data_IF_780518084258
#
_entry.id   IF_780518084258
#
_cell.length_a   1.000
_cell.length_b   1.000
_cell.length_c   1.000
_cell.angle_alpha   90.00
_cell.angle_beta   90.00
_cell.angle_gamma   90.00
#
_symmetry.space_group_name_H-M   'P 1'
#
loop_
_entity.id
_entity.type
_entity.pdbx_description
1 polymer ?
#
# COMPACT_ATOMS: atom_id res chain seq x y z
N UNK A 1 13.24 -11.01 -18.04
CA UNK A 1 13.70 -10.04 -16.40
C UNK A 1 12.68 -10.22 -15.78
N UNK A 2 11.20 -10.50 -15.87
CA UNK A 2 10.17 -11.48 -14.23
C UNK A 2 10.52 -12.68 -14.33
N UNK A 3 10.99 -13.40 -15.43
CA UNK A 3 11.16 -14.71 -14.75
C UNK A 3 12.56 -15.06 -13.82
N UNK A 4 13.49 -14.25 -14.52
CA UNK A 4 14.74 -13.95 -13.24
C UNK A 4 14.43 -13.96 -12.32
N UNK A 5 13.99 -12.28 -11.80
CA UNK A 5 13.29 -11.79 -10.62
C UNK A 5 12.38 -13.07 -10.12
N UNK A 6 11.70 -13.60 -10.07
CA UNK A 6 10.64 -14.93 -9.77
C UNK A 6 11.56 -15.83 -9.11
N UNK A 7 13.08 -16.26 -9.89
CA UNK A 7 13.87 -16.98 -9.21
C UNK A 7 14.62 -16.37 -8.21
N UNK A 8 15.18 -15.61 -8.39
CA UNK A 8 16.21 -14.71 -7.32
C UNK A 8 14.86 -14.39 -5.83
N UNK A 9 13.67 -13.95 -5.68
CA UNK A 9 12.68 -14.07 -4.78
C UNK A 9 12.58 -15.44 -4.47
N UNK A 10 12.43 -16.04 -5.26
CA UNK A 10 12.61 -17.54 -4.94
C UNK A 10 13.21 -18.40 -3.92
N UNK A 11 14.89 -17.81 -4.51
CA UNK A 11 16.26 -18.18 -3.29
C UNK A 11 15.93 -17.22 -2.60
N UNK A 12 15.67 -15.76 -2.34
CA UNK A 12 15.61 -14.78 -1.30
C UNK A 12 14.73 -15.42 -0.20
N UNK A 13 13.36 -15.67 -0.17
CA UNK A 13 12.70 -16.28 0.23
C UNK A 13 12.82 -17.51 1.09
N UNK A 14 13.72 -18.37 0.52
CA UNK A 14 13.67 -19.90 1.07
C UNK A 14 15.12 -19.51 1.82
N UNK A 15 16.06 -18.46 2.02
CA UNK A 15 17.35 -17.76 2.53
C UNK A 15 16.42 -16.95 4.17
N UNK A 16 15.83 -16.46 3.72
CA UNK A 16 15.07 -15.46 4.81
C UNK A 16 14.64 -16.50 6.01
N UNK A 17 13.79 -18.07 5.63
CA UNK A 17 13.58 -19.13 6.42
C UNK A 17 12.19 -18.15 7.07
N UNK A 18 12.36 -18.43 7.93
CA UNK A 18 10.82 -18.35 9.25
C UNK A 18 10.56 -16.48 8.52
N UNK A 19 11.69 -15.86 8.60
CA UNK A 19 11.12 -14.36 8.59
C UNK A 19 10.68 -14.08 6.67
N UNK A 20 10.57 -14.99 6.19
CA UNK A 20 9.86 -15.46 4.21
C UNK A 20 8.13 -15.31 4.56
N UNK A 21 7.84 -14.12 3.55
CA UNK A 21 6.43 -14.10 2.89
C UNK A 21 5.25 -15.66 3.36
N UNK A 22 6.13 -16.12 3.10
CA UNK A 22 5.61 -17.57 2.29
C UNK A 22 6.41 -18.52 3.79
N UNK A 23 6.76 -18.56 4.63
CA UNK A 23 6.42 -19.05 6.01
C UNK A 23 5.44 -19.44 6.49
N UNK A 24 5.25 -21.07 6.78
CA UNK A 24 4.12 -21.45 7.39
C UNK A 24 2.95 -21.11 6.57
N UNK A 25 2.81 -20.53 5.23
CA UNK A 25 1.33 -20.40 4.42
C UNK A 25 0.31 -21.33 4.60
N UNK A 26 -0.94 -20.68 4.84
CA UNK A 26 -1.91 -21.54 5.01
C UNK A 26 -3.26 -20.82 4.69
N UNK A 27 -4.47 -20.95 4.57
CA UNK A 27 -5.41 -20.77 4.60
C UNK A 27 -5.65 -19.11 5.69
N UNK A 28 -5.26 -20.00 6.93
CA UNK A 28 -5.36 -18.55 7.83
C UNK A 28 -4.16 -18.08 7.86
N UNK A 29 -3.30 -18.22 7.52
CA UNK A 29 -1.83 -16.76 7.44
C UNK A 29 -1.62 -17.17 6.05
N UNK A 30 -1.73 -16.38 4.73
CA UNK A 30 -1.84 -16.64 2.95
C UNK A 30 -1.15 -16.09 3.24
N UNK A 31 -0.24 -15.68 1.80
CA UNK A 31 0.65 -15.04 1.04
C UNK A 31 -0.50 -14.27 0.78
N UNK A 32 -0.27 -12.71 1.30
CA UNK A 32 -1.37 -11.46 0.20
C UNK A 32 -0.67 -10.90 -0.92
N UNK A 33 -1.30 -10.95 -1.45
CA UNK A 33 -1.08 -9.91 -2.85
C UNK A 33 -1.72 -8.81 -3.03
N UNK A 34 -1.58 -7.81 -2.72
CA UNK A 34 -2.18 -6.30 -3.46
C UNK A 34 -2.33 -6.01 -4.60
N UNK A 35 -3.35 -5.68 -5.01
CA UNK A 35 -3.23 -5.07 -6.24
C UNK A 35 -3.78 -3.46 -6.93
N UNK A 36 -3.33 -2.91 -7.06
CA UNK A 36 -3.75 -1.50 -7.29
C UNK A 36 -3.11 -0.67 -8.26
N UNK A 37 -3.60 0.20 -8.74
CA UNK A 37 -3.56 1.39 -10.06
C UNK A 37 -3.03 2.51 -9.56
N UNK A 38 -1.78 3.29 -10.01
CA UNK A 38 -1.32 4.41 -9.68
C UNK A 38 -1.34 5.05 -11.22
N UNK A 39 -1.35 6.77 -11.12
CA UNK A 39 -1.17 7.62 -12.10
C UNK A 39 0.58 7.69 -11.97
N UNK A 40 0.68 7.85 -12.94
CA UNK A 40 2.45 8.58 -13.25
C UNK A 40 2.27 9.98 -14.70
N UNK A 41 2.43 10.95 -14.40
CA UNK A 41 2.26 11.80 -15.18
C UNK A 41 3.46 11.80 -16.60
N UNK A 42 2.97 12.25 -17.32
CA UNK A 42 4.19 12.67 -18.57
C UNK A 42 3.89 14.23 -19.11
N UNK A 43 5.10 14.57 -18.80
CA UNK A 43 5.28 15.91 -19.37
C UNK A 43 5.51 16.71 -21.03
N UNK A 44 5.11 15.42 -21.71
CA UNK A 44 5.72 15.39 -23.08
C UNK A 44 4.53 14.56 -23.85
N UNK A 45 4.55 14.40 -25.17
CA UNK A 45 3.73 13.61 -26.00
C UNK A 45 4.79 12.29 -25.85
N UNK A 46 4.05 11.19 -25.78
CA UNK A 46 5.39 10.03 -25.63
C UNK A 46 4.26 8.86 -25.85
N UNK A 47 4.62 7.35 -26.35
CA UNK A 47 3.52 6.94 -26.99
C UNK A 47 3.34 6.17 -25.67
N UNK A 48 1.96 5.73 -25.92
CA UNK A 48 1.01 5.51 -24.90
C UNK A 48 0.63 5.82 -23.73
N UNK A 49 1.23 7.50 -23.62
CA UNK A 49 0.66 8.57 -22.67
C UNK A 49 -0.72 8.87 -23.13
N UNK A 50 -1.36 9.28 -22.11
CA UNK A 50 -2.93 9.41 -22.35
C UNK A 50 -3.63 11.01 -21.48
N UNK A 51 -4.64 11.58 -21.99
CA UNK A 51 -5.26 12.00 -20.83
C UNK A 51 -5.76 10.98 -19.58
N UNK A 52 -5.95 11.49 -18.30
CA UNK A 52 -5.82 10.42 -17.00
C UNK A 52 -7.63 11.06 -16.89
N UNK A 53 -8.33 10.17 -15.99
CA UNK A 53 -9.22 10.69 -15.62
C UNK A 53 -9.74 11.54 -14.47
N UNK A 54 -8.29 11.78 -13.96
CA UNK A 54 -7.67 13.37 -12.78
C UNK A 54 -7.55 14.47 -13.37
N UNK A 55 -7.97 14.52 -14.82
CA UNK A 55 -7.40 16.00 -15.15
C UNK A 55 -5.72 16.06 -16.18
N UNK A 56 -5.15 15.04 -15.81
CA UNK A 56 -3.58 14.68 -15.94
C UNK A 56 -3.22 14.26 -17.58
N UNK A 57 -2.18 14.01 -17.52
CA UNK A 57 -1.48 13.62 -19.01
C UNK A 57 -0.42 12.41 -18.55
N UNK A 58 -0.55 11.20 -18.85
CA UNK A 58 1.12 9.93 -18.97
C UNK A 58 -0.06 8.55 -18.91
N UNK A 59 0.52 7.84 -17.55
CA UNK A 59 0.18 6.32 -17.73
C UNK A 59 -0.66 5.85 -16.56
N UNK A 60 -1.05 4.78 -16.23
CA UNK A 60 -1.90 4.69 -15.61
C UNK A 60 -1.94 3.28 -15.28
N UNK A 61 -0.20 2.60 -14.77
CA UNK A 61 0.60 1.30 -14.16
C UNK A 61 -1.08 0.87 -13.08
N UNK A 62 -0.83 -0.50 -13.73
CA UNK A 62 -1.38 -1.19 -12.89
C UNK A 62 -0.53 -2.28 -12.28
N UNK A 63 -0.44 -2.36 -11.05
CA UNK A 63 0.49 -3.07 -9.91
C UNK A 63 0.46 -3.59 -8.94
N UNK A 64 0.98 -5.32 -8.74
CA UNK A 64 0.98 -6.35 -7.92
C UNK A 64 1.60 -6.12 -6.69
N UNK A 65 1.65 -6.56 -5.54
CA UNK A 65 2.56 -6.07 -4.51
C UNK A 65 2.39 -7.23 -3.62
N UNK A 66 3.73 -8.05 -3.02
CA UNK A 66 3.72 -9.05 -2.14
C UNK A 66 3.17 -9.15 -0.86
N UNK A 67 2.45 -8.54 -0.02
CA UNK A 67 2.12 -8.15 1.60
C UNK A 67 3.33 -9.00 3.38
N UNK A 68 4.31 -8.28 3.45
CA UNK A 68 5.31 -8.44 3.79
C UNK A 68 4.31 -8.28 5.53
N UNK A 69 3.25 -7.94 5.99
CA UNK A 69 2.64 -7.49 6.87
C UNK A 69 3.18 -6.32 7.55
N UNK A 70 3.00 -5.85 8.91
CA UNK A 70 3.31 -4.57 9.17
C UNK A 70 4.69 -4.30 9.39
N UNK A 71 5.18 -5.28 9.44
CA UNK A 71 6.68 -4.84 9.79
C UNK A 71 7.76 -5.61 8.20
N UNK A 72 6.99 -5.04 7.76
CA UNK A 72 7.74 -5.52 6.03
C UNK A 72 7.39 -4.22 5.22
N UNK A 73 8.42 -4.21 4.08
CA UNK A 73 8.15 -3.08 2.88
C UNK A 73 7.79 -3.93 1.86
N UNK A 74 7.35 -5.04 2.20
CA UNK A 74 6.40 -5.80 0.62
C UNK A 74 7.61 -5.80 -0.68
N UNK A 75 7.36 -6.50 -1.18
CA UNK A 75 7.98 -6.75 -2.80
C UNK A 75 7.38 -6.30 -4.11
N UNK A 76 7.62 -6.21 -5.33
CA UNK A 76 6.52 -5.90 -6.15
C UNK A 76 6.98 -7.00 -7.25
N UNK A 77 5.36 -7.33 -7.08
CA UNK A 77 4.75 -8.88 -7.62
C UNK A 77 5.07 -7.99 -9.19
N UNK A 78 4.03 -7.42 -9.80
CA UNK A 78 4.71 -7.06 -11.13
C UNK A 78 3.78 -5.83 -11.42
N UNK A 79 4.29 -4.87 -12.53
CA UNK A 79 3.90 -4.10 -12.83
C UNK A 79 3.31 -4.29 -14.34
N UNK A 80 2.26 -4.06 -14.95
CA UNK A 80 1.58 -3.48 -16.26
C UNK A 80 1.62 -2.22 -16.77
N UNK A 81 2.55 -1.90 -17.47
CA UNK A 81 2.22 -0.29 -18.05
C UNK A 81 1.10 0.07 -18.64
N UNK A 82 0.19 0.58 -18.73
CA UNK A 82 -1.05 0.64 -19.63
C UNK A 82 -1.28 2.83 -19.69
N UNK A 83 -1.85 2.97 -20.81
CA UNK A 83 -2.19 4.37 -21.25
C UNK A 83 -2.78 4.98 -20.10
N UNK A 84 -2.87 6.44 -20.16
CA UNK A 84 -3.50 6.92 -18.98
C UNK A 84 -4.90 6.81 -18.71
N UNK A 85 -5.24 6.87 -20.00
CA UNK A 85 -6.88 6.76 -19.72
C UNK A 85 -7.22 5.03 -19.82
N UNK A 86 -6.51 4.49 -19.43
CA UNK A 86 -6.99 2.77 -19.52
C UNK A 86 -8.39 2.35 -18.34
N UNK A 87 -8.98 1.79 -18.43
CA UNK A 87 -10.00 1.65 -17.38
C UNK A 87 -9.17 1.20 -16.44
N UNK A 88 -9.96 1.82 -15.16
CA UNK A 88 -9.90 1.25 -13.75
C UNK A 88 -10.31 -0.37 -13.99
N UNK A 89 -11.51 -0.85 -13.99
CA UNK A 89 -12.31 -1.84 -13.74
C UNK A 89 -12.28 -2.83 -15.73
N UNK A 90 -10.79 -2.74 -16.12
CA UNK A 90 -10.61 -3.82 -16.94
C UNK A 90 -9.81 -5.20 -16.60
N UNK A 91 -10.84 -6.24 -16.66
CA UNK A 91 -10.85 -7.24 -15.72
C UNK A 91 -9.62 -8.12 -16.41
N UNK A 92 -9.42 -7.92 -18.04
CA UNK A 92 -8.27 -8.51 -18.41
C UNK A 92 -6.69 -8.43 -18.10
N UNK A 93 -6.91 -7.11 -17.61
CA UNK A 93 -5.25 -6.38 -17.10
C UNK A 93 -5.28 -6.73 -15.50
N UNK A 94 -6.52 -6.95 -14.80
CA UNK A 94 -6.38 -7.61 -13.43
C UNK A 94 -5.31 -9.03 -13.51
N UNK A 95 -6.44 -9.51 -14.46
CA UNK A 95 -6.50 -11.27 -14.73
C UNK A 95 -5.06 -10.95 -15.39
N UNK A 96 -4.55 -10.65 -15.94
CA UNK A 96 -2.94 -10.60 -16.09
C UNK A 96 -1.87 -10.22 -15.09
N UNK A 97 -2.17 -9.22 -14.65
CA UNK A 97 -1.04 -8.94 -13.50
C UNK A 97 -1.09 -9.69 -12.34
N UNK A 98 -2.25 -10.23 -11.64
CA UNK A 98 -2.76 -11.32 -11.06
C UNK A 98 -1.69 -12.64 -11.31
N UNK A 99 -1.86 -12.75 -12.62
CA UNK A 99 -1.43 -14.17 -13.16
C UNK A 99 0.30 -13.84 -12.88
N UNK A 100 0.78 -13.34 -13.19
CA UNK A 100 2.20 -12.24 -13.48
C UNK A 100 2.72 -12.63 -11.77
N UNK A 101 1.89 -11.99 -11.28
CA UNK A 101 2.09 -11.81 -9.69
C UNK A 101 2.81 -13.85 -8.87
N UNK A 102 1.10 -14.34 -9.01
CA UNK A 102 1.12 -15.70 -8.70
C UNK A 102 2.31 -16.59 -9.48
N UNK A 103 2.51 -16.27 -10.54
CA UNK A 103 4.21 -16.87 -11.48
C UNK A 103 5.00 -16.63 -10.65
N UNK A 104 5.63 -14.83 -10.24
CA UNK A 104 6.88 -14.84 -9.56
C UNK A 104 6.45 -15.39 -7.98
N UNK A 105 5.75 -15.61 -7.63
CA UNK A 105 5.49 -16.31 -6.14
C UNK A 105 5.87 -17.77 -6.28
N UNK A 106 6.01 -19.08 -7.37
CA UNK A 106 6.19 -19.99 -7.58
C UNK A 106 5.14 -20.85 -7.04
N UNK A 107 3.78 -20.56 -6.35
CA UNK A 107 3.03 -21.56 -6.34
C UNK A 107 2.23 -22.22 -6.90
N UNK A 108 2.29 -22.12 -8.46
CA UNK A 108 1.43 -22.54 -9.33
C UNK A 108 0.43 -21.86 -10.06
N UNK A 109 -0.65 -22.54 -10.80
CA UNK A 109 -1.50 -22.21 -11.30
C UNK A 109 -2.43 -22.12 -10.31
N UNK A 110 -2.89 -22.94 -9.04
CA UNK A 110 -3.79 -22.99 -8.18
C UNK A 110 -3.15 -23.35 -6.75
N UNK A 111 -2.78 -22.16 -6.19
CA UNK A 111 -1.94 -22.07 -4.97
C UNK A 111 -3.15 -22.68 -4.13
N UNK A 112 -3.99 -22.31 -4.43
CA UNK A 112 -5.61 -22.62 -3.25
C UNK A 112 -5.93 -21.34 -2.10
N UNK A 113 -6.06 -21.54 -1.38
CA UNK A 113 -6.31 -21.00 -0.38
C UNK A 113 -5.39 -20.02 0.85
N UNK A 114 -4.18 -20.89 0.33
CA UNK A 114 -2.73 -20.13 0.92
C UNK A 114 -2.23 -18.73 0.26
N UNK A 115 -3.20 -18.40 -0.69
CA UNK A 115 -2.91 -17.02 -1.49
C UNK A 115 -4.05 -16.34 -1.36
N UNK A 116 -4.26 -15.12 -0.71
CA UNK A 116 -5.27 -13.71 -0.52
C UNK A 116 -4.88 -12.85 -1.28
N UNK A 117 -5.67 -12.49 -2.13
CA UNK A 117 -5.71 -11.27 -3.21
C UNK A 117 -6.77 -10.15 -2.36
N UNK A 118 -6.26 -8.93 -2.56
CA UNK A 118 -6.57 -7.38 -1.91
C UNK A 118 -6.66 -6.94 -3.22
N UNK A 119 -8.17 -6.30 -3.65
CA UNK A 119 -8.38 -5.07 -4.44
C UNK A 119 -8.76 -4.31 -4.34
N UNK A 120 -9.16 -3.39 -4.75
CA UNK A 120 -9.96 -2.05 -4.34
C UNK A 120 -11.08 -2.34 -5.32
N UNK A 121 -12.76 -1.54 -5.04
CA UNK A 121 -13.74 -1.26 -6.26
C UNK A 121 -13.07 -1.82 -7.32
N UNK A 122 -12.04 -0.63 -7.97
CA UNK A 122 -11.58 -0.86 -9.44
C UNK A 122 -11.34 -2.42 -9.86
N UNK A 123 -11.11 -3.32 -8.92
CA UNK A 123 -10.72 -5.15 -9.50
C UNK A 123 -12.32 -5.55 -9.22
N UNK A 124 -13.44 -5.09 -8.75
CA UNK A 124 -14.02 -6.04 -8.57
C UNK A 124 -15.25 -6.08 -9.60
N UNK A 125 -14.75 -6.94 -10.39
CA UNK A 125 -15.43 -7.03 -11.63
C UNK A 125 -15.91 -8.68 -11.51
N UNK A 126 -17.44 -9.41 -12.16
CA UNK A 126 -17.48 -10.66 -12.16
C UNK A 126 -16.63 -11.27 -12.81
N UNK A 127 -16.03 -10.84 -14.06
CA UNK A 127 -14.50 -11.49 -14.70
C UNK A 127 -13.94 -11.81 -13.58
N UNK A 128 -13.07 -10.91 -12.70
CA UNK A 128 -11.74 -11.20 -11.81
C UNK A 128 -11.96 -12.52 -11.14
N UNK A 129 -13.03 -12.08 -10.15
CA UNK A 129 -13.25 -12.54 -8.74
C UNK A 129 -13.66 -14.09 -9.41
N UNK A 130 -14.63 -14.59 -10.27
CA UNK A 130 -14.49 -15.57 -11.27
C UNK A 130 -13.67 -16.21 -11.69
N UNK A 131 -11.98 -15.44 -12.03
CA UNK A 131 -11.04 -15.89 -11.85
C UNK A 131 -10.40 -16.58 -11.34
N UNK A 132 -10.34 -15.57 -9.64
CA UNK A 132 -9.78 -16.35 -8.59
C UNK A 132 -10.77 -17.15 -7.96
N UNK A 133 -12.03 -17.43 -7.82
CA UNK A 133 -12.87 -18.20 -7.92
C UNK A 133 -12.39 -20.07 -8.62
N UNK A 134 -12.19 -19.85 -9.73
CA UNK A 134 -11.49 -20.99 -9.90
C UNK A 134 -10.79 -21.63 -10.06
N UNK A 135 -9.49 -20.64 -9.11
CA UNK A 135 -8.43 -20.89 -9.03
C UNK A 135 -8.33 -21.64 -7.55
N UNK A 136 -9.38 -21.49 -6.46
CA UNK A 136 -9.45 -21.36 -5.32
C UNK A 136 -8.32 -20.35 -4.52
N UNK A 137 -8.10 -19.22 -4.78
CA UNK A 137 -7.34 -18.53 -4.42
C UNK A 137 -8.64 -17.56 -3.71
N UNK A 138 -7.89 -17.19 -2.19
CA UNK A 138 -8.85 -16.08 -1.42
C UNK A 138 -8.86 -15.14 -2.18
N UNK A 139 -9.93 -14.59 -1.61
CA UNK A 139 -10.02 -13.27 -2.42
C UNK A 139 -10.74 -11.88 -1.19
N UNK A 140 -10.31 -10.52 -1.18
CA UNK A 140 -11.32 -9.73 -0.54
C UNK A 140 -11.08 -8.32 -1.32
N UNK A 141 -12.01 -8.13 -2.64
CA UNK A 141 -12.03 -7.52 -3.23
C UNK A 141 -13.16 -5.96 -3.01
N UNK A 142 -13.15 -4.85 -2.92
CA UNK A 142 -13.99 -3.97 -3.01
C UNK A 142 -15.30 -4.22 -3.86
N UNK A 143 -16.34 -4.00 -3.51
CA UNK A 143 -17.58 -4.39 -3.99
C UNK A 143 -18.85 -3.33 -4.10
N UNK A 144 -18.90 -2.97 -5.36
CA UNK A 144 -19.69 -1.66 -6.15
C UNK A 144 -20.87 -1.91 -5.92
N UNK A 145 -21.27 -1.21 -4.60
CA UNK A 145 -22.95 -0.97 -3.98
C UNK A 145 -23.96 -1.03 -4.90
N UNK A 146 -25.43 -1.69 -5.42
CA UNK A 146 -25.93 -0.90 -6.17
C UNK A 146 -26.70 -0.17 -5.64
N UNK A 147 -27.05 1.16 -6.71
CA UNK A 147 -28.41 2.36 -6.42
C UNK A 147 -29.22 2.20 -5.43
N UNK A 148 -29.50 1.44 -5.26
CA UNK A 148 -30.53 1.25 -4.34
C UNK A 148 -30.35 0.94 -3.02
N UNK A 149 -29.04 0.82 -2.68
CA UNK A 149 -28.05 0.89 -1.31
C UNK A 149 -28.99 1.35 -0.09
N UNK A 150 -29.76 2.65 -0.30
CA UNK A 150 -30.59 3.07 1.44
C UNK A 150 -31.64 2.03 1.51
N UNK A 151 -32.50 1.17 0.67
CA UNK A 151 -32.87 0.10 0.71
C UNK A 151 -32.55 -0.85 1.66
N UNK A 152 -31.45 -1.41 1.00
CA UNK A 152 -30.84 -2.83 1.39
C UNK A 152 -30.39 -2.02 2.81
N UNK A 153 -29.93 -0.78 3.35
CA UNK A 153 -29.73 -0.23 4.46
C UNK A 153 -30.71 -0.45 5.07
N UNK A 154 -31.65 -0.28 5.19
CA UNK A 154 -32.83 0.26 5.70
C UNK A 154 -33.53 -1.24 6.29
N UNK A 155 -32.79 -2.60 5.27
CA UNK A 155 -33.48 -3.77 5.42
C UNK A 155 -32.47 -4.70 6.72
N UNK A 156 -31.21 -3.82 6.90
CA UNK A 156 -30.54 -4.57 8.05
C UNK A 156 -30.89 -4.46 8.92
N UNK A 157 -31.18 -5.49 10.16
CA UNK A 157 -31.42 -5.41 11.58
C UNK A 157 -30.61 -4.77 12.47
N UNK A 158 -30.92 -3.94 13.42
CA UNK A 158 -29.79 -3.08 14.07
C UNK A 158 -28.68 -4.43 14.89
N UNK A 159 -29.27 -5.61 15.07
CA UNK A 159 -28.30 -6.66 15.84
C UNK A 159 -27.64 -7.06 15.05
N UNK A 160 -27.75 -7.14 13.30
CA UNK A 160 -26.40 -7.24 12.63
C UNK A 160 -25.00 -6.89 12.66
N UNK A 161 -25.40 -5.11 13.42
CA UNK A 161 -24.54 -4.33 13.16
C UNK A 161 -22.94 -4.81 14.35
N UNK A 162 -22.31 -5.31 13.80
CA UNK A 162 -21.02 -6.07 15.02
C UNK A 162 -19.88 -4.39 14.93
N UNK A 163 -19.13 -4.02 15.78
CA UNK A 163 -18.43 -2.67 15.78
C UNK A 163 -17.07 -3.13 14.86
N UNK A 164 -16.55 -2.71 13.58
CA UNK A 164 -15.88 -2.28 13.17
C UNK A 164 -14.10 -2.32 13.88
N UNK A 165 -13.41 -2.62 13.45
CA UNK A 165 -12.01 -2.82 14.23
C UNK A 165 -10.90 -1.70 14.26
N UNK A 166 -10.67 -1.22 14.00
CA UNK A 166 -8.77 -0.02 14.27
C UNK A 166 -7.98 -1.45 13.95
N UNK A 167 -6.75 -1.11 13.39
CA UNK A 167 -6.05 -2.08 12.99
C UNK A 167 -5.10 -2.80 14.08
N UNK A 168 -4.98 -2.17 15.30
CA UNK A 168 -4.92 -2.64 16.60
C UNK A 168 -5.76 -3.70 17.18
N UNK A 169 -7.01 -4.46 16.50
CA UNK A 169 -8.04 -5.06 17.08
C UNK A 169 -8.97 -4.40 18.22
N UNK A 170 -8.90 -3.03 18.44
CA UNK A 170 -9.97 -2.31 19.24
C UNK A 170 -11.10 -1.87 18.81
N UNK A 171 -11.99 -1.73 18.97
CA UNK A 171 -13.33 -1.41 18.35
C UNK A 171 -12.88 0.15 17.93
N UNK A 172 -13.57 0.63 16.44
CA UNK A 172 -13.72 1.70 15.93
C UNK A 172 -14.47 2.22 15.92
N UNK A 173 -14.91 3.70 17.17
CA UNK A 173 -15.89 4.47 17.24
C UNK A 173 -16.55 4.56 16.27
N UNK A 174 -17.89 4.82 16.14
CA UNK A 174 -18.23 5.64 14.62
C UNK A 174 -18.21 4.50 13.64
N UNK A 175 -17.62 3.54 13.52
CA UNK A 175 -18.25 2.64 12.20
C UNK A 175 -18.38 1.36 12.59
N UNK A 176 -19.41 0.27 11.80
CA UNK A 176 -20.12 -0.99 12.24
C UNK A 176 -19.75 -1.71 10.95
N UNK A 177 -19.59 -3.02 10.81
CA UNK A 177 -19.71 -4.02 9.90
C UNK A 177 -21.12 -4.72 10.00
N UNK A 178 -21.86 -5.36 8.89
CA UNK A 178 -22.63 -6.08 9.08
C UNK A 178 -22.29 -7.03 7.42
N UNK A 179 -22.97 -8.31 7.31
CA UNK A 179 -23.03 -9.28 6.22
C UNK A 179 -24.37 -8.91 5.04
N UNK A 180 -24.60 -8.64 4.24
CA UNK A 180 -25.30 -8.16 3.36
C UNK A 180 -25.79 -9.02 2.19
N UNK A 181 -24.98 -10.54 2.03
CA UNK A 181 -24.53 -11.24 1.56
C UNK A 181 -26.37 -11.60 0.50
N UNK A 182 -26.99 -12.20 1.75
CA UNK A 182 -28.97 -12.26 1.02
C UNK A 182 -29.61 -11.10 1.17
N UNK A 183 -29.11 -9.82 1.09
CA UNK A 183 -30.25 -8.82 0.64
C UNK A 183 -29.24 -8.68 -0.77
N UNK A 184 -28.79 -9.00 -1.36
CA UNK A 184 -28.20 -9.01 -2.84
C UNK A 184 -28.57 -9.61 -3.98
N UNK A 185 -28.70 -8.95 -5.12
CA UNK A 185 -28.80 -10.36 -6.27
C UNK A 185 -27.00 -10.56 -6.62
N UNK A 186 -26.95 -11.89 -5.96
CA UNK A 186 -25.70 -12.34 -6.49
C UNK A 186 -25.40 -13.14 -7.57
N UNK A 187 -26.62 -12.68 -8.58
CA UNK A 187 -26.36 -14.14 -10.01
C UNK A 187 -25.24 -13.73 -10.55
N UNK A 188 -24.68 -14.70 -11.16
CA UNK A 188 -23.72 -14.54 -12.19
C UNK A 188 -22.48 -14.18 -11.28
N UNK A 189 -22.07 -13.97 -9.77
CA UNK A 189 -20.76 -13.87 -9.06
C UNK A 189 -20.70 -15.42 -8.73
N UNK A 190 -19.63 -15.92 -8.09
CA UNK A 190 -19.20 -17.40 -7.49
C UNK A 190 -20.05 -17.39 -6.50
N UNK A 191 -20.25 -18.70 -6.74
CA UNK A 191 -21.14 -19.34 -5.43
C UNK A 191 -20.25 -19.25 -4.68
N UNK A 192 -20.97 -19.02 -3.06
CA UNK A 192 -19.96 -19.18 -2.15
C UNK A 192 -19.00 -17.37 -1.63
N UNK A 193 -19.41 -16.33 -2.53
CA UNK A 193 -18.88 -15.47 -2.35
C UNK A 193 -20.26 -14.51 -1.42
N UNK A 194 -19.13 -13.38 -0.17
CA UNK A 194 -19.97 -13.18 0.74
C UNK A 194 -19.47 -11.24 0.64
N UNK A 195 -20.55 -10.83 0.99
CA UNK A 195 -20.70 -9.31 0.95
C UNK A 195 -20.69 -8.68 1.89
N UNK A 196 -19.47 -7.85 2.54
CA UNK A 196 -19.26 -7.34 4.27
C UNK A 196 -19.69 -6.16 3.43
N UNK A 197 -20.61 -5.11 3.75
CA UNK A 197 -20.79 -3.70 4.48
C UNK A 197 -20.19 -3.07 5.45
N UNK A 198 -19.50 -2.29 5.15
CA UNK A 198 -19.25 -1.18 6.61
C UNK A 198 -19.82 0.22 6.39
N UNK A 199 -20.26 0.92 7.34
CA UNK A 199 -20.81 1.51 7.65
C UNK A 199 -20.25 2.26 8.45
N UNK A 200 -19.94 3.79 8.53
CA UNK A 200 -18.45 4.99 9.25
C UNK A 200 -19.05 5.99 9.20
N UNK A 201 -19.03 6.56 10.12
CA UNK A 201 -19.16 8.21 10.04
C UNK A 201 -18.21 9.04 9.53
N UNK A 202 -18.53 9.89 8.57
CA UNK A 202 -17.14 10.74 7.41
C UNK A 202 -16.61 11.77 9.11
N UNK A 203 -15.30 12.02 8.89
CA UNK A 203 -14.83 12.49 9.47
C UNK A 203 -15.06 13.82 9.77
N UNK A 204 -14.91 14.29 10.96
CA UNK A 204 -15.10 16.14 11.25
C UNK A 204 -14.72 16.66 10.10
N UNK A 205 -15.84 17.81 9.38
CA UNK A 205 -15.05 18.47 8.31
C UNK A 205 -14.98 17.86 7.02
N UNK A 206 -15.83 16.60 7.04
CA UNK A 206 -15.73 16.45 5.68
C UNK A 206 -17.24 16.15 4.74
N UNK A 207 -16.92 16.48 2.91
CA UNK A 207 -18.18 16.77 2.94
C UNK A 207 -18.96 15.85 3.12
N UNK A 208 -20.40 15.71 3.29
CA UNK A 208 -21.07 14.67 3.06
C UNK A 208 -21.53 14.68 1.20
N UNK A 209 -21.91 12.89 1.10
CA UNK A 209 -21.89 12.38 -0.45
C UNK A 209 -23.23 12.34 -0.53
N UNK A 210 -23.88 12.27 -1.71
CA UNK A 210 -25.18 12.08 -2.20
C UNK A 210 -25.08 10.47 -1.76
N UNK A 211 -24.59 9.57 -1.89
CA UNK A 211 -24.72 8.41 -1.19
C UNK A 211 -24.60 8.08 0.38
N UNK A 212 -24.13 8.48 1.23
CA UNK A 212 -23.88 8.70 2.59
C UNK A 212 -25.46 8.65 2.83
N UNK A 213 -25.81 7.52 4.09
CA UNK A 213 -26.87 7.52 4.50
C UNK A 213 -27.09 7.56 5.98
N UNK A 214 -28.41 7.90 6.23
CA UNK A 214 -28.43 8.50 8.12
C UNK A 214 -27.06 8.59 8.29
N UNK A 215 -25.83 9.40 7.90
CA UNK A 215 -25.06 10.30 7.68
C UNK A 215 -23.62 9.52 8.14
N UNK A 216 -23.81 7.94 7.24
CA UNK A 216 -22.91 7.04 7.52
C UNK A 216 -22.53 7.50 5.75
N UNK A 217 -21.03 7.14 5.46
CA UNK A 217 -20.90 6.65 4.99
C UNK A 217 -20.66 4.89 4.47
N UNK A 218 -20.78 4.24 3.35
CA UNK A 218 -21.32 3.00 3.18
C UNK A 218 -20.44 2.53 2.24
N UNK A 219 -19.21 1.52 2.32
CA UNK A 219 -18.50 1.06 1.30
C UNK A 219 -19.00 -0.77 1.45
N UNK A 220 -18.57 -1.56 0.55
CA UNK A 220 -18.57 -2.88 0.71
C UNK A 220 -17.38 -3.61 0.20
N UNK A 221 -17.27 -4.65 0.47
CA UNK A 221 -15.80 -5.62 -0.05
C UNK A 221 -16.79 -7.42 -0.35
N UNK A 222 -16.34 -7.87 -1.12
CA UNK A 222 -16.75 -9.58 -1.64
C UNK A 222 -15.54 -9.94 -1.04
N UNK A 223 -15.37 -11.49 -0.23
CA UNK A 223 -14.68 -12.32 0.14
C UNK A 223 -15.56 -13.73 -0.14
N UNK A 224 -14.43 -14.71 -0.21
CA UNK A 224 -14.47 -16.41 -0.30
C UNK A 224 -14.38 -16.62 0.99
N UNK A 225 -13.91 -15.75 2.14
CA UNK A 225 -13.46 -16.62 3.12
C UNK A 225 -14.76 -16.94 4.17
N UNK A 226 -14.84 -17.82 4.60
CA UNK A 226 -16.15 -18.58 4.95
C UNK A 226 -15.94 -18.33 6.63
N UNK A 227 -14.80 -18.33 7.54
CA UNK A 227 -14.98 -18.01 9.08
C UNK A 227 -14.09 -16.48 9.30
N UNK A 228 -14.19 -16.44 10.41
CA UNK A 228 -13.44 -15.22 11.20
C UNK A 228 -14.78 -14.29 11.28
N UNK A 229 -14.61 -13.65 12.48
CA UNK A 229 -15.26 -11.98 12.68
C UNK A 229 -15.76 -11.22 11.51
N UNK A 230 -16.48 -10.74 11.05
CA UNK A 230 -16.96 -9.70 10.25
C UNK A 230 -15.88 -8.50 10.56
N UNK A 231 -15.30 -8.33 11.41
CA UNK A 231 -15.03 -7.12 11.72
C UNK A 231 -13.11 -7.62 11.21
N UNK A 232 -12.87 -8.37 11.40
CA UNK A 232 -11.52 -8.65 10.80
C UNK A 232 -11.16 -8.94 9.67
N UNK A 233 -12.25 -9.49 8.81
CA UNK A 233 -12.16 -9.55 7.43
C UNK A 233 -12.38 -8.27 7.08
N UNK A 234 -12.78 -6.92 7.55
CA UNK A 234 -12.63 -6.10 7.02
C UNK A 234 -11.39 -5.04 7.17
N UNK A 235 -10.82 -5.40 8.55
CA UNK A 235 -9.25 -5.17 8.63
C UNK A 235 -8.41 -5.42 8.08
N UNK A 236 -8.68 -6.89 7.62
CA UNK A 236 -7.50 -7.63 7.04
C UNK A 236 -8.02 -6.96 4.71
N UNK A 237 -9.16 -6.78 4.79
CA UNK A 237 -9.85 -5.77 3.42
C UNK A 237 -8.99 -4.75 3.71
N UNK A 238 -9.26 -3.83 4.87
CA UNK A 238 -8.62 -2.21 5.00
C UNK A 238 -7.12 -2.09 4.62
N UNK A 239 -6.48 -3.05 5.12
CA UNK A 239 -4.97 -2.98 5.14
C UNK A 239 -4.42 -3.37 3.52
N UNK A 240 -5.13 -3.36 2.68
CA UNK A 240 -5.01 -3.31 1.63
C UNK A 240 -4.04 -2.06 1.31
N UNK A 241 -4.47 -0.84 1.81
CA UNK A 241 -3.64 0.80 1.79
C UNK A 241 -2.46 0.35 1.60
N UNK A 242 -1.59 -0.10 2.22
CA UNK A 242 -0.33 -0.79 2.85
C UNK A 242 0.19 -0.55 0.96
N UNK A 243 -0.65 -0.59 0.22
CA UNK A 243 0.28 -0.94 -1.26
C UNK A 243 -0.15 0.39 -1.86
N UNK A 244 -0.58 1.62 -1.12
CA UNK A 244 -0.58 2.78 -2.05
C UNK A 244 1.28 2.85 -1.18
N UNK A 245 2.03 2.80 -0.15
CA UNK A 245 2.69 3.16 0.51
C UNK A 245 4.13 2.45 -0.50
N UNK A 246 3.64 1.74 -0.27
CA UNK A 246 4.86 0.42 -1.49
C UNK A 246 4.96 0.79 -3.10
N UNK A 247 3.70 1.75 -3.55
CA UNK A 247 3.57 2.04 -4.61
C UNK A 247 4.09 3.63 -4.73
N UNK A 248 4.11 4.08 -3.45
CA UNK A 248 4.77 5.64 -3.21
C UNK A 248 6.43 5.32 -3.51
N UNK A 249 6.64 4.62 -2.70
CA UNK A 249 8.02 3.67 -2.50
C UNK A 249 8.91 3.65 -3.90
N UNK A 250 7.98 2.86 -4.53
CA UNK A 250 8.25 2.53 -5.58
C UNK A 250 8.31 3.64 -6.62
N UNK A 251 7.95 4.72 -6.79
CA UNK A 251 7.66 5.98 -7.28
C UNK A 251 8.94 6.38 -6.68
N UNK A 252 9.77 6.74 -5.54
CA UNK A 252 10.89 7.42 -5.35
C UNK A 252 11.96 6.44 -5.29
N UNK A 253 11.89 5.79 -6.11
CA UNK A 253 12.77 4.45 -6.80
C UNK A 253 12.57 4.15 -8.05
N UNK A 254 12.06 5.38 -8.78
CA UNK A 254 12.36 4.88 -10.31
C UNK A 254 10.65 5.06 -11.14
N UNK A 255 9.84 4.35 -10.40
CA UNK A 255 8.30 4.12 -10.93
C UNK A 255 7.58 5.78 -11.39
N UNK A 256 7.83 6.77 -10.91
CA UNK A 256 7.25 8.33 -10.50
C UNK A 256 7.59 8.78 -11.90
N UNK A 257 8.23 8.00 -12.96
CA UNK A 257 8.34 9.14 -14.29
C UNK A 257 8.68 8.15 -15.04
N UNK A 258 8.58 8.42 -16.51
CA UNK A 258 9.22 7.10 -17.50
C UNK A 258 9.72 8.33 -18.95
N UNK A 259 10.91 8.81 -18.82
CA UNK A 259 11.23 9.49 -19.58
C UNK A 259 11.57 9.16 -21.27
N UNK A 260 11.69 8.03 -21.51
CA UNK A 260 11.78 7.54 -22.63
C UNK A 260 10.91 7.18 -23.76
N UNK A 261 10.72 7.44 -24.72
CA UNK A 261 9.80 7.83 -26.16
C UNK A 261 8.95 6.49 -26.01
N UNK A 262 9.66 5.35 -26.00
CA UNK A 262 8.46 4.54 -26.66
C UNK A 262 8.10 3.78 -25.22
N UNK A 263 6.99 2.99 -25.53
CA UNK A 263 6.28 2.34 -24.66
C UNK A 263 7.29 0.99 -24.33
N UNK A 264 7.91 0.70 -25.43
CA UNK A 264 8.16 -0.92 -25.03
C UNK A 264 9.60 -0.79 -23.96
N UNK A 265 10.00 0.76 -24.09
CA UNK A 265 11.44 1.10 -23.35
C UNK A 265 11.10 1.23 -22.19
N UNK A 266 9.78 1.70 -21.85
CA UNK A 266 9.11 2.41 -20.64
C UNK A 266 8.67 1.41 -19.89
N UNK A 267 8.24 0.07 -20.78
CA UNK A 267 7.91 -1.35 -19.68
C UNK A 267 9.63 -1.75 -19.49
N UNK A 268 10.32 -1.93 -19.75
CA UNK A 268 11.48 -2.12 -19.22
C UNK A 268 12.21 -1.53 -17.61
N UNK A 269 12.05 0.63 -18.41
CA UNK A 269 12.30 1.24 -17.02
C UNK A 269 11.46 0.70 -15.87
N UNK A 270 9.50 0.52 -15.95
CA UNK A 270 8.79 -0.23 -15.15
C UNK A 270 9.77 -2.20 -14.14
N UNK A 271 10.25 -2.41 -15.23
CA UNK A 271 11.11 -3.64 -14.66
C UNK A 271 12.35 -2.98 -13.79
N UNK A 272 12.93 -2.77 -14.11
CA UNK A 272 14.22 -2.33 -13.49
C UNK A 272 13.68 -0.98 -12.08
N UNK A 273 12.64 -0.31 -12.21
CA UNK A 273 12.31 0.27 -10.76
C UNK A 273 11.60 -0.88 -10.00
N UNK A 274 11.06 -1.82 -10.47
CA UNK A 274 10.86 -2.93 -9.61
C UNK A 274 12.13 -3.65 -9.05
N UNK A 275 12.46 -4.29 -9.72
CA UNK A 275 14.20 -4.74 -8.93
C UNK A 275 14.77 -3.98 -8.00
N UNK A 276 14.83 -2.46 -8.49
CA UNK A 276 15.49 -1.85 -7.50
C UNK A 276 14.61 -1.84 -6.05
N UNK A 277 13.44 -2.03 -6.35
CA UNK A 277 12.32 -1.51 -4.76
C UNK A 277 12.48 -3.22 -4.22
N UNK A 278 13.08 -4.31 -5.07
CA UNK A 278 12.84 -5.81 -4.97
C UNK A 278 14.31 -5.71 -3.66
N UNK A 279 14.95 -5.16 -4.41
CA UNK A 279 16.38 -5.20 -4.12
C UNK A 279 16.80 -4.58 -2.07
N UNK A 280 15.96 -3.78 -2.48
CA UNK A 280 15.78 -2.67 -1.25
C UNK A 280 14.98 -3.44 -0.15
N UNK A 281 13.77 -4.50 -0.65
CA UNK A 281 13.26 -4.94 0.03
C UNK A 281 13.54 -6.27 0.66
N UNK A 282 14.61 -7.02 0.15
CA UNK A 282 15.07 -8.26 0.01
C UNK A 282 16.41 -7.83 1.06
N UNK A 283 17.35 -6.67 1.13
CA UNK A 283 17.99 -6.66 1.93
C UNK A 283 17.15 -6.25 3.40
N UNK A 284 15.99 -5.30 3.69
CA UNK A 284 15.71 -5.24 5.05
C UNK A 284 15.20 -6.78 5.41
N UNK A 285 14.83 -7.53 4.41
CA UNK A 285 14.33 -9.15 4.84
C UNK A 285 15.47 -10.00 5.01
N UNK A 286 16.71 -10.03 4.75
CA UNK A 286 17.40 -10.84 4.82
C UNK A 286 18.47 -10.17 5.95
N UNK A 287 19.35 -8.79 5.84
CA UNK A 287 20.39 -7.98 6.77
C UNK A 287 19.06 -7.08 7.88
N UNK A 288 18.04 -6.94 8.09
CA UNK A 288 17.24 -6.40 8.96
C UNK A 288 16.77 -7.10 9.80
N UNK A 289 16.78 -8.01 9.68
CA UNK A 289 15.72 -8.55 11.09
C UNK A 289 16.15 -8.73 12.37
N UNK A 290 14.76 -8.38 12.73
CA UNK A 290 14.65 -7.55 14.35
C UNK A 290 15.27 -6.32 14.70
N UNK A 291 15.63 -5.52 13.56
CA UNK A 291 15.77 -4.51 13.70
C UNK A 291 14.85 -3.31 13.36
N UNK A 292 14.83 -1.84 14.07
CA UNK A 292 13.65 -0.98 13.38
C UNK A 292 13.98 -0.60 11.86
N UNK A 293 14.74 -0.77 11.04
CA UNK A 293 15.27 -0.24 10.02
C UNK A 293 14.51 -0.88 9.57
N UNK A 294 13.65 -2.18 9.25
CA UNK A 294 13.29 -2.83 8.73
C UNK A 294 11.48 -2.53 7.92
N UNK A 295 11.35 -2.11 8.95
CA UNK A 295 10.08 -0.87 8.43
C UNK A 295 10.47 0.45 7.63
N UNK A 296 11.66 0.86 7.49
CA UNK A 296 11.55 2.42 7.07
C UNK A 296 11.31 1.77 5.79
N UNK A 297 11.15 3.31 5.22
CA UNK A 297 11.51 3.42 3.61
C UNK A 297 12.48 3.51 2.68
N UNK A 298 12.44 2.78 1.68
CA UNK A 298 13.95 3.15 1.17
C UNK A 298 14.47 3.76 0.77
N UNK A 299 13.62 5.10 1.05
CA UNK A 299 14.97 6.61 0.93
C UNK A 299 15.54 6.40 2.12
N UNK A 300 14.95 6.40 3.43
CA UNK A 300 15.38 5.98 4.73
C UNK A 300 16.70 5.18 5.06
N UNK A 301 16.42 4.28 4.29
CA UNK A 301 17.30 2.94 4.09
C UNK A 301 18.33 3.18 3.52
N UNK A 302 18.06 3.80 1.94
CA UNK A 302 19.85 4.34 1.75
C UNK A 302 20.60 5.51 2.30
N UNK A 303 19.59 6.29 2.78
CA UNK A 303 20.03 7.42 3.35
C UNK A 303 20.97 7.28 4.44
N UNK A 304 20.31 6.46 5.09
CA UNK A 304 21.13 6.53 6.99
C UNK A 304 21.80 5.24 7.09
N UNK A 305 21.70 4.00 5.86
CA UNK A 305 22.28 2.91 5.91
C UNK A 305 24.00 2.75 4.87
N UNK A 306 23.66 3.45 3.79
CA UNK A 306 24.52 3.99 2.97
C UNK A 306 25.51 5.07 2.63
N UNK A 307 25.01 5.70 3.46
CA UNK A 307 25.43 7.32 3.01
C UNK A 307 26.12 7.75 4.29
N UNK A 308 25.46 7.74 5.75
CA UNK A 308 26.12 7.90 7.01
C UNK A 308 26.94 6.71 7.39
N UNK A 309 27.04 5.28 6.93
CA UNK A 309 28.01 4.16 7.11
C UNK A 309 29.33 4.07 6.34
N UNK A 310 29.54 5.00 5.22
CA UNK A 310 30.87 4.83 4.55
C UNK A 310 31.86 5.63 6.05
N UNK A 311 32.86 4.20 5.76
CA UNK A 311 33.80 4.19 6.65
C UNK A 311 34.74 5.77 6.00
N UNK A 312 35.06 6.41 7.37
CA UNK A 312 36.11 7.71 6.60
C UNK A 312 36.97 7.18 5.13
N UNK A 313 37.12 7.78 3.93
CA UNK A 313 37.95 7.48 3.25
C UNK A 313 39.38 7.13 3.37
N UNK A 314 39.99 6.27 3.63
CA UNK A 314 41.27 6.48 3.70
C UNK A 314 41.81 7.47 3.37
N UNK A 315 42.96 8.50 4.14
CA UNK A 315 43.37 9.31 3.59
C UNK A 315 45.08 8.95 2.94
N UNK A 316 44.74 9.00 1.61
CA UNK A 316 45.70 8.49 1.11
C UNK A 316 46.89 10.14 1.01
N UNK A 317 47.50 9.63 1.67
CA UNK A 317 49.07 10.75 2.12
C UNK A 317 49.10 11.28 1.25
N UNK A 318 49.31 12.78 1.34
CA UNK A 318 49.78 13.59 0.27
C UNK A 318 51.45 13.28 0.20
N UNK A 319 51.78 12.35 -0.62
CA UNK A 319 52.47 12.47 -1.79
C UNK A 319 52.91 13.51 -2.71
N UNK A 320 53.79 14.27 -2.06
CA UNK A 320 54.50 15.39 -2.78
C UNK A 320 54.21 15.14 -4.74
N UNK A 321 53.43 16.03 -5.05
CA UNK A 321 53.56 15.65 -6.50
C UNK A 321 54.33 17.20 -6.92
N UNK A 322 55.10 17.22 -7.50
CA UNK A 322 55.83 18.48 -8.31
C UNK A 322 55.45 18.67 -9.19
N UNK A 323 54.17 19.42 -9.54
CA UNK A 323 53.62 20.56 -10.34
C UNK A 323 55.00 21.55 -11.04
N UNK A 324 55.30 21.82 -11.76
CA UNK A 324 55.47 23.56 -11.65
C UNK A 324 54.73 24.59 -12.62
N UNK A 325 54.80 26.16 -11.84
CA UNK A 325 54.30 26.68 -11.66
C UNK A 325 54.06 26.84 -13.38
N UNK A 326 52.90 27.31 -13.43
CA UNK A 326 52.23 28.55 -14.69
C UNK A 326 51.42 27.26 -15.96
N UNK A 327 50.36 27.52 -15.36
CA UNK A 327 48.58 27.40 -16.79
C UNK A 327 47.71 28.31 -15.68
N UNK A 328 47.24 29.06 -16.07
CA UNK A 328 45.54 28.98 -15.31
C UNK A 328 44.58 28.77 -16.36
N UNK A 329 43.89 27.83 -16.27
CA UNK A 329 42.48 27.75 -16.47
C UNK A 329 41.36 28.61 -16.32
N UNK A 330 40.78 29.30 -17.34
CA UNK A 330 39.45 30.10 -17.00
C UNK A 330 38.53 28.95 -16.47
N UNK A 331 37.92 28.76 -15.15
CA UNK A 331 36.90 27.85 -14.95
C UNK A 331 35.62 28.82 -15.13
N UNK A 332 34.79 27.95 -16.37
CA UNK A 332 33.37 28.20 -16.20
C UNK A 332 32.58 27.17 -15.36
N UNK A 333 31.86 28.04 -14.14
CA UNK A 333 31.27 27.11 -13.20
C UNK A 333 30.39 26.96 -13.41
N UNK A 334 29.50 25.85 -13.48
CA UNK A 334 28.44 25.25 -13.68
C UNK A 334 27.12 26.06 -12.54
N UNK A 335 25.60 26.62 -13.49
CA UNK A 335 24.71 26.90 -13.11
C UNK A 335 24.70 25.86 -11.64
N UNK A 336 24.21 26.56 -10.77
CA UNK A 336 23.55 25.70 -9.43
C UNK A 336 22.49 25.74 -9.95
N UNK A 337 21.76 24.32 -9.10
CA UNK A 337 20.75 23.44 -8.99
C UNK A 337 19.72 24.25 -8.09
N UNK A 338 18.71 24.79 -8.79
CA UNK A 338 17.55 25.66 -7.94
C UNK A 338 17.54 25.13 -6.43
N UNK A 339 17.41 25.93 -5.86
CA UNK A 339 17.49 25.21 -4.20
C UNK A 339 15.70 24.75 -4.24
N UNK A 340 15.46 23.89 -3.83
CA UNK A 340 13.69 23.28 -2.67
C UNK A 340 13.50 24.37 -1.86
N UNK A 341 11.78 24.77 -2.71
CA UNK A 341 11.58 26.09 -1.55
C UNK A 341 10.87 24.99 -0.30
N UNK A 342 11.97 25.44 0.56
CA UNK A 342 11.13 24.93 2.19
C UNK A 342 9.31 24.86 2.24
N UNK A 343 8.68 24.04 2.00
CA UNK A 343 7.56 23.43 2.41
C UNK A 343 7.12 23.98 4.05
N UNK A 344 6.24 24.93 4.10
CA UNK A 344 6.21 25.53 4.92
C UNK A 344 5.16 24.54 5.93
N UNK A 345 5.59 24.30 7.19
CA UNK A 345 4.48 24.13 8.72
C UNK A 345 4.93 22.74 8.78
N UNK A 346 5.90 22.06 9.49
CA UNK A 346 5.26 21.09 10.23
C UNK A 346 6.57 21.59 11.25
N UNK A 347 7.06 21.26 12.74
CA UNK A 347 7.99 21.54 13.64
C UNK A 347 8.55 20.33 13.43
N UNK A 348 9.84 20.11 13.77
CA UNK A 348 10.61 19.55 14.14
C UNK A 348 10.10 18.16 14.99
N UNK A 349 9.61 16.88 14.92
CA UNK A 349 9.40 16.29 16.01
C UNK A 349 10.90 15.59 16.53
N UNK A 350 10.91 16.29 18.36
CA UNK A 350 11.98 15.93 19.15
C UNK A 350 12.32 14.29 18.77
N UNK A 351 13.90 14.32 18.86
CA UNK A 351 13.81 12.64 18.98
C UNK A 351 13.68 12.34 19.96
N UNK A 352 13.25 10.55 19.86
CA UNK A 352 12.52 9.52 21.25
C UNK A 352 13.59 9.59 22.25
N UNK A 353 13.31 10.22 23.59
CA UNK A 353 14.36 10.04 24.71
C UNK A 353 15.27 8.73 24.95
N UNK A 354 16.43 8.44 25.41
CA UNK A 354 17.14 7.59 25.18
C UNK A 354 16.92 5.94 26.49
N UNK A 355 16.62 5.38 26.36
CA UNK A 355 15.93 4.31 27.08
C UNK A 355 16.78 4.16 29.04
N UNK A 356 15.79 4.36 29.49
CA UNK A 356 16.24 4.64 31.09
C UNK A 356 15.82 5.96 32.06
N UNK A 357 14.92 6.73 31.28
CA UNK A 357 14.50 8.14 32.12
C UNK A 357 12.70 8.17 32.38
N UNK A 358 12.98 7.61 33.46
CA UNK A 358 10.97 8.45 34.19
C UNK A 358 11.53 9.72 34.33
N UNK A 359 10.55 10.73 33.38
CA UNK A 359 10.78 11.91 34.24
C UNK A 359 9.97 11.89 35.52
N UNK A 360 9.97 12.96 36.69
CA UNK A 360 9.32 13.60 37.74
C UNK A 360 8.07 13.60 37.78
N UNK A 361 7.02 13.46 38.52
CA UNK A 361 5.92 14.01 38.47
C UNK A 361 5.38 15.17 38.55
N UNK A 362 4.93 15.92 38.13
CA UNK A 362 4.17 17.54 37.75
C UNK A 362 3.76 18.04 39.11
N UNK A 363 4.24 18.97 39.79
CA UNK A 363 3.58 19.20 41.16
C UNK A 363 2.16 20.17 40.57
N UNK A 364 1.63 20.58 39.85
CA UNK A 364 0.45 21.09 39.68
C UNK A 364 -1.07 20.99 39.07
N UNK A 365 -1.03 19.83 39.94
CA UNK A 365 -2.49 19.35 39.68
C UNK A 365 -3.35 19.19 41.04
N UNK A 366 -3.24 20.03 41.56
CA UNK A 366 -4.17 19.99 42.84
C UNK A 366 -5.43 20.67 42.45
N UNK A 367 -6.65 19.48 42.41
CA UNK A 367 -7.80 20.09 42.50
C UNK A 367 -8.93 20.42 43.59
N UNK A 368 -9.40 21.62 42.61
CA UNK A 368 -10.07 22.42 43.59
C UNK A 368 -11.42 22.08 43.27
N UNK A 369 -12.42 21.11 43.50
CA UNK A 369 -13.69 21.15 43.87
C UNK A 369 -14.28 22.16 43.90
N UNK A 370 -15.60 22.58 43.15
CA UNK A 370 -16.20 24.09 43.38
C UNK A 370 -17.55 23.36 43.94
N UNK A 371 -18.20 23.65 44.33
CA UNK A 371 -19.64 23.07 44.91
C UNK A 371 -20.48 23.72 43.52
N UNK A 372 -21.80 22.29 43.64
CA UNK A 372 -22.54 22.84 42.45
C UNK A 372 -23.37 23.60 42.67
N UNK A 373 -24.42 24.36 41.84
CA UNK A 373 -25.47 25.50 41.73
C UNK A 373 -26.48 25.04 41.96
N UNK A 374 -27.43 25.57 42.46
CA UNK A 374 -28.66 25.34 43.10
C UNK A 374 -29.69 24.86 42.40
N UNK A 375 -30.27 24.06 42.78
CA UNK A 375 -31.98 23.83 42.14
C UNK A 375 -33.21 24.89 42.39
N UNK A 376 -33.81 25.34 41.02
CA UNK A 376 -35.12 25.65 41.35
C UNK A 376 -36.09 25.03 40.94
N UNK A 377 -37.10 24.71 41.20
CA UNK A 377 -37.97 24.87 41.06
C UNK A 377 -39.39 26.06 40.99
N UNK A 378 -40.49 26.62 40.38
CA UNK A 378 -41.59 25.53 40.10
C UNK A 378 -41.45 25.58 38.44
#
# INVERSE_FOLDING_TARGET
MEAARGEVRRRVWSLAGENSPTAGISAESPLVIDVDATLVEAHSAKEGAAPTFKGGFGYHPLTAWFDHGADGAGECAAIMLRPGNAGANTAADHIEVISRALAQAGLGSRPGRKVLVRIDGAGGTKETVGFLARRRVSYSVGFKLPGHTPDIYSKIPKSAWAPAYNADGDPREGADVAEITDLLDLSGWPEGMRVIMRRERPHPGARLRFDDVDGYRLTAFATNTRTGQLADLEVRHRLRARCEDRIRCAKDTGLGSFPLQGLAANRIRCQVAALAHDLLAWSQLLALTGHPARKWEPTWVTFNYFWHRRPPRPQVGAQDDPRPADAHPRHHRPPRPPHPHPLQGRPPLDPPPAPGHRPPPDPARTLTSGPPPPENAP
#
